data_IF_055642905313
#
_entry.id   IF_055642905313
#
_cell.length_a   1.000
_cell.length_b   1.000
_cell.length_c   1.000
_cell.angle_alpha   90.00
_cell.angle_beta   90.00
_cell.angle_gamma   90.00
#
_symmetry.space_group_name_H-M   'P 1'
#
loop_
_entity.id
_entity.type
_entity.pdbx_description
1 polymer ?
#
# COMPACT_ATOMS: atom_id res chain seq x y z
N UNK A 1 33.66 6.79 9.73
CA UNK A 1 32.36 7.38 11.17
C UNK A 1 31.19 6.30 10.78
N UNK A 2 30.89 5.36 11.56
CA UNK A 2 29.97 4.60 12.17
C UNK A 2 28.86 5.97 12.36
N UNK A 3 28.05 5.60 12.15
CA UNK A 3 26.69 6.44 12.98
C UNK A 3 26.08 5.42 13.21
N UNK A 4 26.56 5.50 14.57
CA UNK A 4 25.69 4.73 15.43
C UNK A 4 24.25 4.89 15.89
N UNK A 5 23.66 3.89 14.36
CA UNK A 5 22.11 4.16 14.77
C UNK A 5 21.92 3.65 15.76
N UNK A 6 21.27 4.42 16.54
CA UNK A 6 20.37 3.91 18.13
C UNK A 6 20.24 2.55 18.31
N UNK A 7 20.96 2.31 19.04
CA UNK A 7 20.45 0.42 19.37
C UNK A 7 19.41 0.59 20.04
N UNK A 8 18.27 1.36 19.80
CA UNK A 8 16.75 0.33 19.66
C UNK A 8 16.81 -1.09 19.41
N UNK A 9 16.51 -1.77 20.49
CA UNK A 9 16.46 -3.17 20.29
C UNK A 9 15.58 -3.57 18.71
N UNK A 10 16.81 -3.77 17.81
CA UNK A 10 16.75 -4.61 16.60
C UNK A 10 15.23 -5.67 16.41
N UNK A 11 15.18 -6.24 18.00
CA UNK A 11 14.66 -7.62 17.43
C UNK A 11 13.02 -6.82 18.03
N UNK A 12 12.41 -5.38 18.29
CA UNK A 12 11.53 -4.86 18.46
C UNK A 12 10.63 -4.89 17.40
N UNK A 13 9.84 -5.64 16.94
CA UNK A 13 8.86 -5.61 15.54
C UNK A 13 8.00 -3.88 15.51
N UNK A 14 8.51 -3.52 14.44
CA UNK A 14 8.07 -2.18 13.74
C UNK A 14 7.24 -2.34 12.49
N UNK A 15 6.61 -1.47 11.91
CA UNK A 15 5.41 -1.46 11.04
C UNK A 15 6.86 0.24 10.13
N UNK A 16 7.30 -0.73 9.08
CA UNK A 16 7.84 0.21 7.69
C UNK A 16 7.29 0.29 6.48
N UNK A 17 7.09 1.31 6.07
CA UNK A 17 6.09 2.08 4.84
C UNK A 17 7.18 2.89 3.65
N UNK A 18 7.32 2.46 2.99
CA UNK A 18 8.29 3.33 1.76
C UNK A 18 7.40 3.77 0.63
N UNK A 19 8.12 4.79 0.66
CA UNK A 19 7.18 5.94 -0.07
C UNK A 19 8.50 6.80 -1.00
N UNK A 20 8.15 6.68 -2.58
CA UNK A 20 9.01 7.66 -3.35
C UNK A 20 8.40 8.14 -4.17
N UNK A 21 9.25 9.07 -4.65
CA UNK A 21 8.45 10.20 -6.00
C UNK A 21 7.69 9.90 -7.25
N UNK A 22 8.25 8.71 -7.63
CA UNK A 22 8.25 7.99 -8.61
C UNK A 22 8.55 6.52 -9.03
N UNK A 23 7.80 5.89 -9.85
CA UNK A 23 7.87 4.35 -10.34
C UNK A 23 9.73 3.87 -10.48
N UNK A 24 9.94 3.30 -9.74
CA UNK A 24 11.49 2.23 -10.71
C UNK A 24 12.81 2.64 -9.73
N UNK A 25 12.36 3.83 -8.71
CA UNK A 25 13.09 3.99 -7.77
C UNK A 25 14.08 3.32 -7.11
N UNK A 26 13.46 1.82 -7.11
CA UNK A 26 13.40 0.72 -6.67
C UNK A 26 13.41 0.66 -4.94
N UNK A 27 11.97 0.66 -4.44
CA UNK A 27 10.89 1.02 -3.33
C UNK A 27 11.06 -0.39 -3.09
N UNK A 28 10.99 -1.66 -3.81
CA UNK A 28 10.64 -2.88 -3.66
C UNK A 28 11.83 -3.72 -3.29
N UNK A 29 13.37 -3.05 -4.29
CA UNK A 29 14.39 -3.79 -4.12
C UNK A 29 14.91 -2.81 -3.03
N UNK A 30 14.90 -2.16 -2.13
CA UNK A 30 15.56 -1.67 -0.90
C UNK A 30 14.28 -2.25 0.25
N UNK A 31 12.60 -2.50 0.23
CA UNK A 31 11.95 -3.67 0.85
C UNK A 31 12.50 -5.35 1.05
N UNK A 32 13.05 -5.44 -0.12
CA UNK A 32 13.56 -6.76 -0.11
C UNK A 32 14.89 -6.89 0.56
N UNK A 33 15.78 -5.91 0.25
CA UNK A 33 17.09 -5.86 1.34
C UNK A 33 16.97 -5.20 2.72
N UNK A 34 15.86 -4.82 2.77
CA UNK A 34 15.23 -4.03 4.24
C UNK A 34 14.98 -5.77 4.93
N UNK A 35 13.63 -6.34 4.24
CA UNK A 35 13.72 -7.72 4.98
C UNK A 35 15.20 -8.81 4.89
N UNK A 36 16.17 -8.80 4.13
CA UNK A 36 17.07 -9.78 4.42
C UNK A 36 17.60 -9.67 5.43
N UNK A 37 17.71 -8.06 5.87
CA UNK A 37 18.68 -7.78 6.85
C UNK A 37 18.36 -7.58 8.38
N UNK A 38 17.19 -7.98 8.40
CA UNK A 38 16.37 -8.24 9.62
C UNK A 38 16.08 -9.58 9.83
N UNK A 39 15.99 -10.41 8.85
CA UNK A 39 16.23 -12.07 9.01
C UNK A 39 17.61 -11.92 9.13
N UNK A 40 18.32 -11.99 8.36
CA UNK A 40 19.43 -12.03 9.27
C UNK A 40 20.16 -12.24 10.44
N UNK A 41 19.48 -10.87 11.21
CA UNK A 41 19.42 -10.75 12.29
C UNK A 41 18.70 -11.19 12.98
N UNK A 42 17.71 -12.25 12.78
CA UNK A 42 17.07 -13.39 13.65
C UNK A 42 15.91 -12.43 13.73
N UNK A 43 15.21 -11.52 13.27
CA UNK A 43 13.99 -11.12 13.18
C UNK A 43 12.88 -11.96 12.06
N UNK A 44 11.69 -11.91 13.06
CA UNK A 44 10.69 -12.63 11.93
C UNK A 44 9.81 -11.44 11.19
N UNK A 45 9.94 -11.37 10.16
CA UNK A 45 9.69 -10.13 9.16
C UNK A 45 8.50 -10.90 7.59
N UNK A 46 6.64 -10.05 7.97
CA UNK A 46 5.97 -9.88 6.61
C UNK A 46 6.23 -9.09 5.62
N UNK A 47 7.28 -9.56 4.45
CA UNK A 47 7.54 -8.12 3.38
C UNK A 47 5.86 -8.15 2.66
N UNK A 48 5.23 -7.01 2.69
CA UNK A 48 4.19 -6.71 2.05
C UNK A 48 4.33 -5.89 0.45
N UNK A 49 4.23 -6.79 -0.28
CA UNK A 49 4.12 -6.03 -2.02
C UNK A 49 2.59 -5.24 -1.98
N UNK A 50 2.51 -4.03 -2.99
CA UNK A 50 1.42 -3.36 -3.23
C UNK A 50 0.51 -4.54 -3.96
N UNK A 51 0.98 -5.18 -4.97
CA UNK A 51 -0.25 -6.57 -5.78
C UNK A 51 -0.95 -7.13 -4.75
N UNK A 52 -0.27 -7.48 -3.53
CA UNK A 52 -0.69 -8.05 -2.56
C UNK A 52 -1.65 -7.69 -1.94
N UNK A 53 -2.37 -6.78 -1.79
CA UNK A 53 -3.89 -6.03 -1.72
C UNK A 53 -4.99 -6.94 -2.24
N UNK A 54 -4.51 -7.50 -3.88
CA UNK A 54 -5.73 -7.94 -4.39
C UNK A 54 -5.47 -9.44 -4.18
N UNK A 55 -4.88 -10.09 -3.53
CA UNK A 55 -4.26 -11.25 -3.28
C UNK A 55 -4.27 -11.76 -1.56
N UNK A 56 -4.21 -10.81 -0.94
CA UNK A 56 -4.35 -11.65 0.48
C UNK A 56 -5.65 -11.54 1.22
N UNK A 57 -5.86 -12.91 1.66
CA UNK A 57 -7.19 -13.07 2.40
C UNK A 57 -7.00 -11.42 3.32
N UNK A 58 -6.12 -10.91 4.22
CA UNK A 58 -6.74 -10.50 4.99
C UNK A 58 -7.61 -8.87 4.14
N UNK A 59 -7.22 -8.57 3.00
CA UNK A 59 -7.83 -7.71 2.26
C UNK A 59 -8.93 -7.61 1.44
N UNK A 60 -9.56 -9.44 1.55
CA UNK A 60 -10.67 -9.85 0.75
C UNK A 60 -11.62 -9.04 0.35
N UNK A 61 -11.92 -8.22 1.64
CA UNK A 61 -13.56 -7.28 1.50
C UNK A 61 -13.02 -5.86 0.67
N UNK A 62 -11.77 -5.49 0.57
CA UNK A 62 -11.34 -4.13 0.06
C UNK A 62 -10.68 -4.26 -1.20
N UNK A 63 -10.40 -5.49 -1.76
CA UNK A 63 -10.22 -6.36 -2.96
C UNK A 63 -11.40 -6.52 -4.23
N UNK A 64 -12.49 -6.38 -3.48
CA UNK A 64 -14.00 -6.81 -3.75
C UNK A 64 -14.26 -5.38 -4.40
N UNK A 65 -14.06 -4.27 -3.86
CA UNK A 65 -14.78 -3.19 -4.10
C UNK A 65 -14.51 -3.09 -6.02
N UNK A 66 -12.95 -3.20 -6.11
CA UNK A 66 -12.60 -2.85 -7.34
C UNK A 66 -13.40 -4.08 -8.55
N UNK A 67 -13.18 -5.20 -8.24
CA UNK A 67 -13.91 -6.47 -8.94
C UNK A 67 -15.66 -5.93 -9.67
N UNK A 68 -15.88 -5.41 -8.35
CA UNK A 68 -17.68 -4.50 -8.23
C UNK A 68 -17.97 -3.21 -9.12
N UNK A 69 -16.77 -2.90 -9.42
CA UNK A 69 -16.19 -1.33 -10.08
C UNK A 69 -16.70 -0.25 -8.98
N UNK A 70 -16.29 -0.40 -7.81
CA UNK A 70 -16.55 0.62 -6.66
C UNK A 70 -15.70 0.61 -6.27
N UNK A 71 -15.56 1.77 -5.19
CA UNK A 71 -14.11 2.05 -4.57
C UNK A 71 -13.92 1.99 -3.03
N UNK A 72 -13.62 0.81 -2.66
CA UNK A 72 -13.64 0.48 -1.00
C UNK A 72 -13.49 1.85 0.03
N UNK A 73 -14.50 1.84 0.46
CA UNK A 73 -14.58 2.82 1.59
C UNK A 73 -13.83 3.12 2.75
N UNK A 74 -13.92 4.11 3.47
CA UNK A 74 -13.26 4.86 4.62
C UNK A 74 -13.10 3.44 5.55
N UNK A 75 -14.54 3.11 6.01
CA UNK A 75 -14.80 2.00 6.55
C UNK A 75 -14.51 0.46 6.62
N UNK A 76 -13.93 0.11 5.28
CA UNK A 76 -13.57 -1.19 4.83
C UNK A 76 -12.11 -0.86 4.94
N UNK A 77 -11.47 -0.08 4.62
CA UNK A 77 -10.12 0.41 5.16
C UNK A 77 -9.56 0.43 6.18
N UNK A 78 -9.52 1.51 6.73
CA UNK A 78 -9.53 1.39 8.59
C UNK A 78 -9.29 0.01 9.27
N UNK A 79 -10.35 -0.60 9.81
CA UNK A 79 -10.76 -1.42 10.15
C UNK A 79 -9.60 -3.37 9.51
N UNK A 80 -9.70 -3.10 7.97
CA UNK A 80 -8.79 -4.10 7.25
C UNK A 80 -7.03 -3.97 7.88
N UNK A 81 -6.64 -2.21 7.70
CA UNK A 81 -5.95 -2.44 8.06
C UNK A 81 -4.84 -2.53 9.63
N UNK A 82 -5.64 -2.25 10.54
CA UNK A 82 -6.06 -2.18 11.71
C UNK A 82 -5.92 -4.02 11.91
N UNK A 83 -6.77 -4.93 11.16
CA UNK A 83 -6.49 -6.52 11.52
C UNK A 83 -4.94 -6.84 11.11
N UNK A 84 -4.41 -6.33 10.29
CA UNK A 84 -3.47 -6.31 9.19
C UNK A 84 -1.97 -6.23 10.59
N UNK A 85 -2.23 -5.27 10.80
CA UNK A 85 -1.06 -4.57 12.16
C UNK A 85 -1.21 -5.79 12.99
N UNK A 86 -2.34 -5.81 13.59
CA UNK A 86 -2.75 -6.43 14.77
C UNK A 86 -2.50 -8.02 14.65
N UNK A 87 -2.00 -8.34 13.19
CA UNK A 87 -1.54 -10.15 12.85
C UNK A 87 -0.09 -9.80 13.19
N UNK A 88 0.82 -8.50 12.55
CA UNK A 88 2.26 -8.40 12.67
C UNK A 88 2.49 -8.14 14.55
N UNK A 89 1.33 -7.06 15.42
CA UNK A 89 2.26 -7.82 17.07
C UNK A 89 1.75 -8.64 17.27
N UNK A 90 0.50 -9.34 17.56
CA UNK A 90 0.43 -10.85 17.75
C UNK A 90 1.38 -11.87 17.20
N UNK A 91 2.00 -11.68 15.95
CA UNK A 91 3.37 -12.54 15.39
C UNK A 91 4.13 -12.24 16.17
N UNK A 92 4.36 -11.09 16.54
CA UNK A 92 5.64 -10.30 16.89
C UNK A 92 6.64 -10.25 15.64
N UNK A 93 6.00 -9.97 15.04
CA UNK A 93 6.56 -9.98 13.71
C UNK A 93 6.81 -8.31 12.41
N UNK A 94 8.10 -8.07 12.25
CA UNK A 94 8.17 -6.76 11.44
C UNK A 94 7.07 -7.03 10.26
N UNK A 95 6.58 -5.87 9.69
CA UNK A 95 5.72 -5.59 8.53
C UNK A 95 6.57 -4.53 7.75
N UNK A 96 6.82 -4.67 7.10
CA UNK A 96 7.30 -3.92 5.63
C UNK A 96 6.59 -3.84 4.49
N UNK A 97 6.54 -2.57 4.07
CA UNK A 97 5.52 -2.41 2.94
C UNK A 97 6.37 -1.66 2.07
N UNK A 98 6.52 -2.32 0.01
CA UNK A 98 7.16 -1.55 -0.52
C UNK A 98 5.85 -0.38 -1.07
N UNK A 99 5.35 0.04 -0.30
CA UNK A 99 4.43 1.19 -0.55
C UNK A 99 3.85 1.84 0.25
N UNK A 100 3.13 2.98 0.67
CA UNK A 100 2.67 3.31 1.84
C UNK A 100 1.12 3.50 1.32
N UNK A 101 -0.12 3.12 2.52
CA UNK A 101 -1.08 2.86 3.18
C UNK A 101 -1.83 4.07 2.73
N UNK A 102 -1.74 5.16 3.20
CA UNK A 102 -1.93 6.28 3.15
C UNK A 102 -1.49 7.08 1.90
N UNK A 103 -0.77 6.71 1.19
CA UNK A 103 -0.91 7.69 -0.87
C UNK A 103 -1.71 6.62 -1.07
N UNK A 104 -2.09 5.56 -0.92
CA UNK A 104 -3.20 4.69 -1.56
C UNK A 104 -4.49 5.32 -1.21
N UNK A 105 -4.40 5.27 0.08
CA UNK A 105 -5.88 5.80 0.43
C UNK A 105 -6.32 7.16 -0.04
N UNK A 106 -5.40 8.34 -0.39
CA UNK A 106 -5.47 9.40 -0.74
C UNK A 106 -5.68 9.35 -1.99
N UNK A 107 -5.66 8.30 -2.92
CA UNK A 107 -5.67 8.24 -4.17
C UNK A 107 -7.60 7.89 -4.54
N UNK A 108 -7.98 7.59 -3.55
CA UNK A 108 -9.63 7.12 -3.13
C UNK A 108 -10.10 8.58 -3.42
N UNK A 109 -12.05 8.35 -4.10
CA UNK A 109 -12.26 9.78 -4.38
C UNK A 109 -12.79 10.31 -3.03
N UNK A 110 -13.27 9.60 -2.16
CA UNK A 110 -13.67 9.79 -0.44
C UNK A 110 -12.28 10.48 0.49
N UNK A 111 -11.29 10.42 -0.19
CA UNK A 111 -10.03 11.21 0.72
C UNK A 111 -9.54 12.33 -0.24
N UNK A 112 -9.76 12.62 -1.57
CA UNK A 112 -9.83 13.40 -2.35
C UNK A 112 -10.39 14.50 -1.56
N UNK A 113 -10.00 15.88 -1.63
CA UNK A 113 -10.83 16.91 -0.75
C UNK A 113 -11.77 18.06 -1.67
N UNK A 114 -11.62 17.47 -3.21
CA UNK A 114 -12.33 18.05 -4.25
C UNK A 114 -13.04 17.06 -4.94
N UNK A 115 -14.30 16.57 -4.86
CA UNK A 115 -14.88 15.62 -4.85
C UNK A 115 -15.30 16.25 -6.83
N UNK A 116 -15.58 17.41 -6.78
CA UNK A 116 -16.11 18.11 -8.04
C UNK A 116 -15.04 17.66 -9.04
N UNK A 117 -14.03 17.93 -8.94
CA UNK A 117 -12.52 17.88 -9.75
C UNK A 117 -13.04 16.40 -10.35
N UNK A 118 -12.89 15.55 -9.28
CA UNK A 118 -12.68 13.90 -9.93
C UNK A 118 -13.81 13.32 -10.78
N UNK A 119 -15.26 14.31 -10.55
CA UNK A 119 -16.52 14.04 -11.00
C UNK A 119 -15.91 14.75 -13.07
N UNK A 120 -15.28 15.50 -13.02
CA UNK A 120 -14.78 16.05 -14.35
C UNK A 120 -13.93 15.02 -14.93
N UNK A 121 -12.89 14.58 -14.60
CA UNK A 121 -11.78 13.72 -14.83
C UNK A 121 -12.26 12.31 -14.85
N UNK A 122 -13.16 11.97 -14.45
CA UNK A 122 -14.25 10.97 -14.78
C UNK A 122 -15.15 10.85 -16.07
N UNK A 123 -15.59 11.94 -15.92
CA UNK A 123 -16.33 12.14 -17.03
C UNK A 123 -15.09 12.62 -18.95
N UNK A 124 -14.31 13.51 -18.21
CA UNK A 124 -13.17 13.80 -19.71
C UNK A 124 -12.72 12.24 -20.35
N UNK A 125 -12.45 10.87 -18.93
CA UNK A 125 -12.09 10.23 -19.39
C UNK A 125 -13.11 9.11 -20.22
N UNK A 126 -14.06 9.27 -19.97
CA UNK A 126 -15.53 8.10 -20.40
C UNK A 126 -15.70 8.80 -21.97
N UNK A 127 -15.76 10.57 -22.14
CA UNK A 127 -15.94 11.27 -23.25
C UNK A 127 -14.82 10.85 -24.61
N UNK A 128 -13.37 11.25 -24.18
CA UNK A 128 -12.68 10.16 -24.53
C UNK A 128 -12.54 9.13 -25.55
N UNK A 129 -12.98 7.87 -24.33
CA UNK A 129 -13.32 6.56 -24.95
C UNK A 129 -14.65 6.31 -25.63
N UNK A 130 -15.46 7.39 -26.04
CA UNK A 130 -16.47 6.96 -26.85
C UNK A 130 -16.13 8.26 -28.07
N UNK A 131 -15.19 9.07 -28.18
CA UNK A 131 -14.61 9.66 -29.62
C UNK A 131 -13.75 8.70 -30.49
N UNK A 132 -13.42 7.58 -30.11
CA UNK A 132 -12.26 6.90 -31.21
C UNK A 132 -13.35 5.87 -31.96
N UNK A 133 -13.38 6.99 -32.78
CA UNK A 133 -13.82 6.08 -33.79
C UNK A 133 -12.73 5.79 -34.88
N UNK A 134 -12.23 4.51 -35.17
CA UNK A 134 -11.37 4.33 -36.24
C UNK A 134 -11.69 4.86 -37.52
N UNK A 135 -10.70 5.91 -38.10
CA UNK A 135 -11.07 5.54 -39.66
C UNK A 135 -9.88 4.91 -40.30
N UNK A 136 -10.69 3.62 -41.08
CA UNK A 136 -10.51 2.78 -41.94
C UNK A 136 -9.82 3.02 -43.03
#
# INVERSE_FOLDING_TARGET
MNSAFNTRDQTKPRLVMLSGSCAGIGKSTLAEGLTHRLEEAGATVDLFGEHQIFARADFVDVAEAPRSREFPTPELFLPTYTRVFDGFRAANAWGVFDWHCAGMAADLPWAMRDHARLTRLAWMYESSRRTWIPSS
#
